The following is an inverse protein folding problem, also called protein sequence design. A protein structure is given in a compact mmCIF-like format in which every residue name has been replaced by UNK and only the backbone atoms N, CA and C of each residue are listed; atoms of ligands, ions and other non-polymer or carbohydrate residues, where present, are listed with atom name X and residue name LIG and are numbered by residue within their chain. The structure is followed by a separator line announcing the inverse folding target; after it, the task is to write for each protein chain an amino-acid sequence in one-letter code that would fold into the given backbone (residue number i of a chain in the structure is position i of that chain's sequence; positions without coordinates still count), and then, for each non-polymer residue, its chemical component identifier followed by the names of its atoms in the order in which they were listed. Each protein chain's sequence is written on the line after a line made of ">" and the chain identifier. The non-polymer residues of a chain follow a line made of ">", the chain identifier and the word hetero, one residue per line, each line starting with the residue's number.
data_IF_452678358058
#
_entry.id   IF_452678358058
#
_cell.length_a   1.000
_cell.length_b   1.000
_cell.length_c   1.000
_cell.angle_alpha   90.00
_cell.angle_beta   90.00
_cell.angle_gamma   90.00
#
_symmetry.space_group_name_H-M   'P 1'
#
loop_
_entity.id
_entity.type
_entity.pdbx_description
1 polymer ?
#
# COMPACT_ATOMS: atom_id res chain seq x y z
N UNK A 1 47.37 -13.45 26.74
CA UNK A 1 46.35 -12.94 26.80
C UNK A 1 45.89 -12.70 25.13
N UNK A 2 44.97 -13.63 24.54
CA UNK A 2 44.95 -14.10 23.60
C UNK A 2 43.56 -13.02 22.87
N UNK A 3 43.87 -12.10 22.65
CA UNK A 3 42.41 -10.85 22.15
C UNK A 3 41.54 -11.71 20.81
N UNK A 4 40.34 -12.30 21.48
CA UNK A 4 39.18 -12.49 20.08
C UNK A 4 38.89 -11.35 19.78
N UNK A 5 39.27 -11.56 18.01
CA UNK A 5 38.59 -10.58 17.12
C UNK A 5 37.33 -10.46 16.81
N UNK A 6 36.28 -10.89 17.30
CA UNK A 6 35.14 -10.33 16.63
C UNK A 6 35.37 -9.53 15.06
N UNK A 7 35.19 -10.20 14.73
CA UNK A 7 34.66 -9.55 12.96
C UNK A 7 33.10 -9.33 13.10
N UNK A 8 33.43 -7.89 13.07
CA UNK A 8 32.03 -7.20 13.00
C UNK A 8 31.21 -7.95 11.34
N UNK A 9 30.00 -8.59 11.87
CA UNK A 9 29.69 -8.93 10.76
C UNK A 9 28.95 -7.77 9.81
N UNK A 10 29.05 -7.48 8.83
CA UNK A 10 28.84 -6.20 8.26
C UNK A 10 27.28 -6.61 7.71
N UNK A 11 26.01 -6.05 8.10
CA UNK A 11 24.81 -6.52 7.75
C UNK A 11 24.57 -5.95 6.03
N UNK A 12 25.12 -6.69 5.36
CA UNK A 12 24.26 -6.58 3.68
C UNK A 12 23.37 -6.87 3.57
N UNK A 13 22.38 -5.07 3.23
CA UNK A 13 21.31 -4.90 3.47
C UNK A 13 20.68 -6.20 2.22
N UNK A 14 20.38 -7.23 2.54
CA UNK A 14 19.39 -8.26 2.00
C UNK A 14 18.15 -7.69 1.18
N UNK A 15 18.39 -7.72 0.01
CA UNK A 15 17.32 -7.23 -0.86
C UNK A 15 16.41 -8.46 -1.25
N UNK A 16 15.60 -8.43 -0.83
CA UNK A 16 14.22 -9.67 -0.86
C UNK A 16 14.29 -9.49 -2.69
N UNK A 17 14.46 -10.80 -3.58
CA UNK A 17 13.82 -11.00 -4.68
C UNK A 17 12.78 -10.79 -5.16
N UNK A 18 12.17 -9.33 -5.71
CA UNK A 18 11.01 -9.42 -6.01
C UNK A 18 10.30 -9.06 -4.60
N UNK A 19 10.12 -8.08 -3.67
CA UNK A 19 8.80 -7.72 -3.07
C UNK A 19 8.28 -6.88 -4.13
N UNK A 20 6.69 -7.61 -4.07
CA UNK A 20 5.57 -7.22 -5.46
C UNK A 20 5.36 -5.70 -5.01
N UNK A 21 5.00 -4.57 -6.37
CA UNK A 21 4.45 -3.75 -6.14
C UNK A 21 3.12 -3.22 -5.88
N UNK A 22 2.58 -2.92 -4.62
CA UNK A 22 1.21 -3.13 -4.24
C UNK A 22 0.51 -2.14 -5.14
N UNK A 23 -0.35 -2.60 -5.45
CA UNK A 23 -1.27 -1.80 -5.99
C UNK A 23 -2.11 -0.60 -4.85
N UNK A 24 -2.53 0.80 -5.61
CA UNK A 24 -3.13 1.28 -4.51
C UNK A 24 -4.26 1.43 -3.64
N UNK A 25 -4.86 1.33 -2.67
CA UNK A 25 -6.28 0.98 -2.10
C UNK A 25 -6.88 2.62 -2.43
N UNK A 26 -8.08 2.15 -2.46
CA UNK A 26 -9.30 3.37 -2.22
C UNK A 26 -8.48 4.40 -1.57
N UNK A 27 -8.81 5.73 -1.75
CA UNK A 27 -9.03 6.91 -1.26
C UNK A 27 -9.45 6.53 0.70
N UNK A 28 -9.03 6.73 1.21
CA UNK A 28 -9.60 6.14 2.88
C UNK A 28 -10.46 7.81 2.95
N UNK A 29 -11.71 7.75 4.19
CA UNK A 29 -12.37 8.28 3.92
C UNK A 29 -11.76 10.15 5.13
N UNK A 30 -11.05 9.98 5.61
CA UNK A 30 -9.96 10.99 6.02
C UNK A 30 -9.25 11.40 4.71
N UNK A 31 -8.42 10.66 3.77
CA UNK A 31 -8.06 11.15 2.38
C UNK A 31 -9.06 12.09 1.93
N UNK A 32 -10.25 11.47 1.74
CA UNK A 32 -11.32 11.88 0.91
C UNK A 32 -11.84 13.66 1.40
N UNK A 33 -12.25 13.61 3.16
CA UNK A 33 -12.55 14.41 3.71
C UNK A 33 -11.41 15.58 3.71
N UNK A 34 -10.07 15.14 3.56
CA UNK A 34 -8.97 16.16 3.12
C UNK A 34 -9.20 16.62 2.01
N UNK A 35 -9.19 16.24 0.84
CA UNK A 35 -9.58 16.33 -0.18
C UNK A 35 -10.88 17.19 -0.45
N UNK A 36 -12.17 17.15 0.12
CA UNK A 36 -13.22 18.27 0.11
C UNK A 36 -12.93 19.33 1.19
N UNK A 37 -11.77 19.32 2.05
CA UNK A 37 -11.60 20.70 2.54
C UNK A 37 -11.07 21.45 1.30
N UNK A 38 -10.00 20.97 0.98
CA UNK A 38 -9.62 21.66 -0.30
C UNK A 38 -10.16 22.54 -1.58
N UNK A 39 -11.46 21.44 -1.80
CA UNK A 39 -12.52 22.15 -2.81
C UNK A 39 -13.19 23.55 -2.11
N UNK A 40 -13.85 22.76 -0.71
CA UNK A 40 -14.31 23.58 -0.25
C UNK A 40 -13.36 25.47 0.23
N UNK A 41 -12.46 25.20 0.19
CA UNK A 41 -11.96 26.11 0.49
C UNK A 41 -11.58 27.35 -0.61
N UNK A 42 -11.63 25.81 -1.65
CA UNK A 42 -11.06 26.80 -3.06
C UNK A 42 -12.52 27.35 -3.48
N UNK A 43 -14.04 26.70 -3.62
CA UNK A 43 -15.03 27.13 -3.69
C UNK A 43 -15.23 28.41 -2.87
N UNK A 44 -15.44 28.27 -1.47
CA UNK A 44 -15.04 29.84 -0.83
C UNK A 44 -14.42 31.14 -1.33
N UNK A 45 -13.56 30.50 -1.97
CA UNK A 45 -12.67 31.64 -2.48
C UNK A 45 -13.37 32.64 -3.67
N UNK A 46 -14.00 32.31 -4.31
CA UNK A 46 -15.52 32.65 -5.19
C UNK A 46 -16.61 33.29 -4.85
N UNK A 47 -16.53 33.35 -3.09
CA UNK A 47 -18.06 33.96 -2.57
C UNK A 47 -17.68 35.39 -2.62
N UNK A 48 -18.77 36.27 -3.22
CA UNK A 48 -18.85 37.92 -3.60
C UNK A 48 -19.49 38.56 -2.54
N UNK A 49 -20.38 37.95 -2.10
CA UNK A 49 -21.31 38.40 -1.07
C UNK A 49 -22.45 38.95 -1.74
N UNK A 50 -22.56 38.52 -3.15
CA UNK A 50 -24.16 38.69 -4.01
C UNK A 50 -25.27 37.68 -3.42
N UNK A 51 -24.51 36.59 -2.49
CA UNK A 51 -25.69 35.48 -2.12
C UNK A 51 -25.93 34.40 -2.98
N UNK A 52 -24.81 34.12 -4.39
CA UNK A 52 -24.40 32.92 -5.06
C UNK A 52 -23.85 31.85 -4.15
N UNK A 53 -24.61 31.12 -4.10
CA UNK A 53 -23.45 29.41 -3.26
C UNK A 53 -22.54 29.33 -4.51
N UNK A 54 -21.46 28.34 -3.74
CA UNK A 54 -20.27 27.96 -4.53
C UNK A 54 -20.07 26.62 -3.42
N UNK A 55 -20.04 25.63 -4.62
CA UNK A 55 -19.60 24.30 -3.52
C UNK A 55 -18.51 23.95 -4.74
N UNK A 56 -18.05 22.83 -3.62
CA UNK A 56 -16.30 22.34 -4.16
C UNK A 56 -17.24 20.46 -4.12
N UNK A 57 -16.47 20.07 -5.57
CA UNK A 57 -16.82 18.82 -5.30
C UNK A 57 -15.86 17.95 -5.80
N UNK A 58 -15.21 16.99 -5.03
CA UNK A 58 -13.78 16.01 -5.61
C UNK A 58 -14.15 15.44 -6.64
N UNK A 59 -13.33 15.38 -7.70
CA UNK A 59 -13.36 14.23 -8.51
C UNK A 59 -11.89 13.85 -8.27
N UNK A 60 -12.43 12.06 -7.69
CA UNK A 60 -10.89 11.59 -7.49
C UNK A 60 -9.94 11.20 -9.02
N UNK A 61 -9.13 11.04 -8.64
CA UNK A 61 -7.70 10.18 -9.83
C UNK A 61 -7.21 9.69 -9.45
N UNK A 62 -6.25 9.01 -10.02
CA UNK A 62 -5.23 8.01 -9.80
C UNK A 62 -4.37 8.29 -8.81
N UNK A 63 -3.98 7.04 -8.09
CA UNK A 63 -2.77 7.66 -6.85
C UNK A 63 -1.49 6.83 -7.61
N UNK A 64 -0.77 7.69 -7.32
CA UNK A 64 0.79 7.11 -7.39
C UNK A 64 1.43 6.93 -6.57
N UNK A 65 2.40 5.71 -6.32
CA UNK A 65 3.08 5.32 -5.69
C UNK A 65 4.20 6.26 -5.20
N UNK A 66 4.95 6.87 -3.91
CA UNK A 66 5.55 7.87 -3.86
C UNK A 66 6.85 6.96 -2.92
N UNK A 67 6.36 6.76 -2.16
CA UNK A 67 7.64 5.83 -1.37
C UNK A 67 7.22 4.24 -0.80
N UNK A 68 7.75 3.64 -0.73
CA UNK A 68 7.71 2.15 -0.57
C UNK A 68 7.74 1.04 -1.55
N UNK A 69 7.53 -0.24 -1.33
CA UNK A 69 7.49 -0.98 -0.20
C UNK A 69 8.51 -0.88 0.95
N UNK A 70 8.21 -0.89 1.97
CA UNK A 70 9.34 -0.76 2.91
C UNK A 70 8.94 -1.74 3.82
N UNK A 71 9.59 -2.66 4.28
CA UNK A 71 9.15 -3.62 5.49
C UNK A 71 9.40 -3.14 6.48
N UNK A 72 7.98 -3.64 7.15
CA UNK A 72 8.11 -2.52 8.73
C UNK A 72 7.56 -3.95 9.94
N UNK A 73 8.18 -4.03 11.12
CA UNK A 73 7.97 -4.95 12.07
C UNK A 73 8.98 -6.08 11.90
N UNK A 74 8.15 -7.28 12.19
CA UNK A 74 8.64 -8.48 12.50
C UNK A 74 8.30 -9.57 11.30
N UNK A 75 9.41 -10.23 10.93
CA UNK A 75 8.71 -11.12 9.45
C UNK A 75 8.19 -12.35 10.29
N UNK A 76 7.27 -13.10 9.99
CA UNK A 76 6.74 -13.82 10.27
C UNK A 76 7.52 -15.39 9.07
N UNK A 77 8.05 -16.05 9.80
CA UNK A 77 9.17 -16.98 9.09
C UNK A 77 8.66 -18.71 8.56
N UNK A 78 8.10 -19.09 7.70
CA UNK A 78 7.80 -20.21 7.70
C UNK A 78 9.02 -21.15 7.78
N UNK A 79 8.94 -21.86 9.14
CA UNK A 79 10.06 -22.45 9.00
C UNK A 79 10.29 -23.88 8.75
N UNK A 80 8.87 -24.30 8.10
CA UNK A 80 8.67 -25.48 7.04
C UNK A 80 9.42 -25.46 5.78
N UNK A 81 9.99 -23.88 5.33
CA UNK A 81 10.31 -23.73 4.24
C UNK A 81 12.26 -23.02 4.25
N UNK A 82 12.84 -23.36 5.48
CA UNK A 82 14.06 -23.44 5.95
C UNK A 82 14.93 -24.60 5.31
N UNK A 83 15.81 -23.53 3.73
CA UNK A 83 16.57 -24.06 3.30
C UNK A 83 17.88 -24.25 3.45
N UNK A 84 19.01 -24.65 3.95
CA UNK A 84 20.74 -24.81 3.90
C UNK A 84 21.53 -23.77 3.03
N UNK A 85 21.97 -22.90 3.06
CA UNK A 85 23.01 -22.27 1.67
C UNK A 85 23.95 -22.05 2.48
N UNK A 86 24.79 -21.51 1.70
CA UNK A 86 26.27 -20.97 1.88
C UNK A 86 27.11 -22.02 2.16
N UNK A 87 28.48 -21.82 3.10
CA UNK A 87 29.37 -22.77 3.04
C UNK A 87 28.98 -23.44 4.33
N UNK A 88 29.01 -24.60 4.67
CA UNK A 88 28.85 -25.24 5.74
C UNK A 88 29.98 -25.43 6.59
N UNK A 89 30.04 -25.00 7.69
CA UNK A 89 30.84 -25.13 9.19
C UNK A 89 30.94 -26.32 10.16
N UNK A 90 31.60 -27.23 10.16
CA UNK A 90 31.00 -28.35 11.00
C UNK A 90 31.83 -27.64 12.69
N UNK A 91 31.02 -28.24 13.65
CA UNK A 91 31.55 -27.65 15.29
C UNK A 91 32.19 -28.90 15.62
N UNK A 92 31.53 -30.29 15.01
CA UNK A 92 32.01 -31.60 15.79
C UNK A 92 32.88 -32.39 14.48
N UNK A 93 34.30 -32.80 14.55
CA UNK A 93 34.76 -33.29 13.33
C UNK A 93 34.88 -34.79 14.49
N UNK A 94 35.09 -35.44 13.91
CA UNK A 94 35.32 -36.94 13.05
C UNK A 94 36.22 -37.68 12.46
N UNK A 95 36.80 -38.97 12.64
CA UNK A 95 37.01 -38.94 11.26
C UNK A 95 36.67 -41.12 11.86
N UNK A 96 35.99 -40.98 10.61
CA UNK A 96 35.68 -42.44 10.53
C UNK A 96 36.15 -43.51 9.67
N UNK A 97 35.83 -44.66 9.16
CA UNK A 97 36.63 -45.85 8.55
C UNK A 97 38.07 -46.24 8.66
N UNK A 98 38.65 -47.24 8.05
CA UNK A 98 39.74 -47.41 7.92
C UNK A 98 40.81 -46.84 6.92
N UNK A 99 41.91 -46.27 7.37
CA UNK A 99 42.82 -45.87 6.50
C UNK A 99 43.33 -46.13 5.38
N UNK A 100 43.19 -45.68 4.10
CA UNK A 100 43.86 -46.13 3.14
C UNK A 100 44.50 -45.18 2.61
N UNK A 101 44.84 -45.73 1.14
CA UNK A 101 45.92 -45.07 0.36
C UNK A 101 45.67 -44.21 -1.07
N UNK A 102 46.19 -43.12 -1.43
CA UNK A 102 45.65 -42.79 -2.48
C UNK A 102 47.03 -42.50 -3.17
N UNK A 103 47.07 -43.46 -4.51
CA UNK A 103 48.45 -43.54 -5.30
C UNK A 103 49.81 -43.83 -4.43
N UNK A 104 50.89 -43.79 -4.78
CA UNK A 104 52.43 -44.34 -4.16
C UNK A 104 52.00 -42.93 -2.85
N UNK A 105 51.51 -42.18 -2.54
CA UNK A 105 51.54 -41.27 -1.31
C UNK A 105 52.09 -41.56 -0.09
N UNK A 106 52.92 -41.32 0.71
CA UNK A 106 53.28 -41.52 1.99
C UNK A 106 52.42 -41.07 3.23
N UNK A 107 51.25 -40.54 2.58
CA UNK A 107 50.12 -40.34 3.63
C UNK A 107 49.06 -41.33 3.29
N UNK A 108 47.89 -41.25 4.52
CA UNK A 108 46.91 -42.33 4.21
C UNK A 108 45.82 -41.65 5.08
N UNK A 109 44.47 -41.63 4.14
CA UNK A 109 43.78 -41.07 3.90
C UNK A 109 42.28 -41.71 5.27
N UNK A 110 41.75 -40.84 5.93
CA UNK A 110 40.51 -40.97 6.41
C UNK A 110 39.55 -40.33 5.90
N UNK A 111 38.32 -40.68 6.13
CA UNK A 111 36.99 -39.80 5.82
C UNK A 111 36.58 -39.23 6.96
N UNK A 112 36.46 -37.06 7.13
CA UNK A 112 36.14 -37.02 8.35
C UNK A 112 34.99 -36.76 8.02
N UNK A 113 33.97 -36.49 8.85
CA UNK A 113 32.54 -36.32 9.08
C UNK A 113 32.57 -35.16 10.25
N UNK A 114 31.73 -34.48 9.93
CA UNK A 114 30.65 -33.96 11.09
C UNK A 114 29.70 -34.61 11.93
N UNK A 115 29.32 -34.21 13.24
CA UNK A 115 27.75 -34.69 13.47
C UNK A 115 27.31 -33.45 14.09
N UNK A 116 27.65 -32.60 13.86
CA UNK A 116 26.76 -30.93 14.34
C UNK A 116 27.83 -30.09 13.75
N UNK A 117 27.13 -29.19 13.11
CA UNK A 117 27.67 -27.41 12.60
C UNK A 117 26.48 -26.75 12.25
N UNK A 118 26.98 -25.73 11.19
CA UNK A 118 26.02 -24.70 10.17
C UNK A 118 26.66 -24.58 9.70
N UNK A 119 25.41 -24.12 8.33
CA UNK A 119 25.68 -23.09 7.22
C UNK A 119 25.74 -21.68 7.59
N UNK A 120 26.50 -21.39 6.89
CA UNK A 120 26.46 -19.62 6.64
C UNK A 120 25.14 -19.18 6.35
N UNK A 121 24.69 -19.19 5.81
CA UNK A 121 23.33 -18.81 4.85
C UNK A 121 21.86 -19.58 5.28
N UNK A 122 20.95 -19.18 5.09
CA UNK A 122 19.69 -19.60 4.70
C UNK A 122 18.89 -19.20 3.78
N UNK A 123 17.76 -19.89 3.14
CA UNK A 123 16.83 -19.17 2.14
C UNK A 123 15.55 -19.79 2.94
N UNK A 124 14.35 -18.74 2.58
CA UNK A 124 13.08 -19.56 3.08
C UNK A 124 11.96 -18.39 2.77
N UNK A 125 10.96 -18.55 2.53
CA UNK A 125 9.82 -17.78 2.88
C UNK A 125 9.29 -16.95 4.08
N UNK A 126 8.66 -16.39 3.91
CA UNK A 126 8.18 -15.12 5.19
C UNK A 126 7.07 -14.22 4.98
N UNK A 127 6.10 -13.90 5.88
CA UNK A 127 5.20 -13.22 5.88
C UNK A 127 5.68 -11.88 6.66
N UNK A 128 5.83 -10.89 5.97
CA UNK A 128 5.87 -9.57 6.85
C UNK A 128 4.67 -8.18 6.35
N UNK A 129 4.58 -7.21 7.33
CA UNK A 129 3.65 -6.05 6.89
C UNK A 129 5.12 -5.14 5.77
N UNK A 130 4.32 -4.72 4.83
CA UNK A 130 4.98 -3.43 4.04
C UNK A 130 4.21 -2.69 4.01
N UNK A 131 4.99 -1.31 4.53
CA UNK A 131 4.29 0.31 4.14
C UNK A 131 4.60 0.60 3.20
N UNK A 132 3.82 1.45 2.40
CA UNK A 132 3.90 2.27 1.02
C UNK A 132 2.77 3.32 1.12
N UNK A 133 3.19 4.89 0.58
CA UNK A 133 3.13 5.61 0.61
C UNK A 133 2.39 5.83 -0.91
N UNK A 134 0.80 6.47 -1.06
CA UNK A 134 0.57 6.43 -2.29
C UNK A 134 0.29 7.94 -2.29
N UNK A 135 0.21 9.21 -3.17
CA UNK A 135 -0.32 10.27 -3.58
C UNK A 135 -1.66 9.90 -4.40
N UNK A 136 -2.79 10.41 -3.94
CA UNK A 136 -4.39 10.25 -4.26
C UNK A 136 -4.04 11.49 -4.80
N UNK A 137 -4.30 11.78 -6.34
CA UNK A 137 -4.32 13.02 -7.11
C UNK A 137 -6.08 13.03 -7.49
N UNK A 138 -6.25 14.01 -7.66
CA UNK A 138 -7.82 14.98 -7.05
C UNK A 138 -8.11 15.96 -8.03
N UNK A 139 -8.97 16.54 -8.49
CA UNK A 139 -9.78 17.61 -9.12
C UNK A 139 -11.25 17.95 -8.33
N UNK A 140 -11.06 19.51 -8.01
CA UNK A 140 -12.12 20.10 -7.55
C UNK A 140 -12.72 20.83 -8.54
N UNK A 141 -14.53 20.35 -8.86
CA UNK A 141 -15.12 21.42 -9.92
C UNK A 141 -15.80 21.85 -8.70
N UNK A 142 -15.84 23.17 -9.05
CA UNK A 142 -16.19 24.56 -8.54
C UNK A 142 -17.82 24.64 -8.73
N UNK A 143 -18.39 24.43 -8.31
CA UNK A 143 -20.78 24.60 -8.45
C UNK A 143 -20.67 25.93 -8.60
N UNK A 144 -21.63 26.99 -9.00
CA UNK A 144 -22.35 28.10 -8.52
C UNK A 144 -23.24 27.82 -8.62
N UNK A 145 -24.44 27.89 -7.56
CA UNK A 145 -25.62 28.51 -8.00
C UNK A 145 -25.98 30.16 -7.65
N UNK A 146 -26.79 30.59 -8.76
CA UNK A 146 -26.90 31.58 -8.83
C UNK A 146 -28.14 32.50 -7.54
N UNK A 147 -27.90 33.29 -7.26
CA UNK A 147 -28.80 33.94 -6.28
C UNK A 147 -30.07 34.75 -6.96
N UNK A 148 -31.50 34.43 -6.82
CA UNK A 148 -32.19 35.63 -6.88
C UNK A 148 -33.18 36.01 -5.86
N UNK A 149 -32.66 37.42 -5.85
CA UNK A 149 -33.25 37.83 -4.57
C UNK A 149 -35.42 37.90 -4.76
N UNK A 150 -35.88 37.95 -3.71
CA UNK A 150 -37.73 38.20 -3.56
C UNK A 150 -37.72 39.54 -4.58
N UNK A 151 -38.68 39.31 -5.63
CA UNK A 151 -39.10 40.19 -6.18
C UNK A 151 -41.12 40.28 -6.23
N UNK A 152 -41.65 41.31 -5.79
CA UNK A 152 -42.30 42.15 -5.39
C UNK A 152 -42.98 43.00 -6.46
N UNK A 153 -44.12 41.75 -7.28
CA UNK A 153 -44.65 42.73 -8.45
C UNK A 153 -45.61 43.26 -8.38
N UNK A 154 -45.99 44.64 -8.57
CA UNK A 154 -47.73 44.98 -8.15
C UNK A 154 -48.35 45.24 -9.49
N UNK A 155 -49.37 44.26 -9.50
CA UNK A 155 -50.15 44.30 -10.14
C UNK A 155 -51.44 45.24 -10.06
N UNK A 156 -51.77 46.97 -10.71
CA UNK A 156 -53.41 47.09 -10.83
C UNK A 156 -54.30 46.41 -10.83
N UNK A 157 -55.52 47.47 -10.14
CA UNK A 157 -57.03 46.58 -10.74
C UNK A 157 -57.35 46.50 -11.51
N UNK A 158 -57.94 45.67 -12.13
CA UNK A 158 -58.04 45.58 -13.46
C UNK A 158 -59.73 45.06 -13.44
N UNK A 159 -60.72 46.03 -14.19
CA UNK A 159 -61.95 45.97 -13.68
C UNK A 159 -63.19 47.28 -14.52
N UNK A 160 -63.78 46.97 -13.50
CA UNK A 160 -65.04 48.24 -14.23
C UNK A 160 -65.91 48.30 -12.94
N UNK A 161 -66.45 49.54 -12.07
CA UNK A 161 -67.58 50.01 -11.68
C UNK A 161 -69.00 49.72 -12.36
N UNK A 162 -69.56 48.87 -11.48
CA UNK A 162 -70.89 48.61 -11.91
C UNK A 162 -72.11 49.57 -10.63
N UNK A 163 -73.41 49.41 -11.34
CA UNK A 163 -74.34 50.28 -9.77
C UNK A 163 -74.83 48.86 -8.82
N UNK A 164 -74.07 49.29 -7.65
CA UNK A 164 -74.96 47.90 -6.79
C UNK A 164 -76.06 47.55 -6.71
N UNK A 165 -76.05 45.84 -7.37
CA UNK A 165 -77.49 45.22 -7.57
C UNK A 165 -78.39 45.32 -6.51
N UNK A 166 -78.37 46.05 -5.05
CA UNK A 166 -79.42 46.30 -4.53
C UNK A 166 -80.21 47.87 -5.00
N UNK A 167 -79.58 48.54 -5.49
CA UNK A 167 -79.94 49.86 -6.46
C UNK A 167 -81.31 49.36 -7.59
N UNK A 168 -80.93 48.37 -8.21
CA UNK A 168 -81.74 48.21 -9.23
C UNK A 168 -82.96 47.80 -9.42
N UNK A 169 -83.79 48.99 -10.06
CA UNK A 169 -85.31 49.22 -9.88
C UNK A 169 -85.84 49.93 -8.71
N UNK A 170 -84.61 50.78 -8.26
CA UNK A 170 -85.14 52.11 -7.49
C UNK A 170 -85.01 53.27 -8.19
N UNK A 171 -85.47 54.95 -7.75
CA UNK A 171 -85.70 55.89 -8.68
C UNK A 171 -84.22 55.77 -8.46
N UNK A 172 -83.29 55.80 -7.66
CA UNK A 172 -81.88 56.18 -7.39
C UNK A 172 -80.95 55.49 -8.90
N UNK A 173 -81.63 54.13 -9.32
CA UNK A 173 -80.49 53.48 -10.38
C UNK A 173 -80.17 54.31 -11.20
N UNK A 174 -80.78 54.91 -11.84
CA UNK A 174 -79.88 56.05 -12.95
C UNK A 174 -79.05 56.62 -12.73
N UNK A 175 -79.28 57.31 -11.75
CA UNK A 175 -78.33 58.53 -10.99
C UNK A 175 -76.75 57.75 -10.73
N UNK A 176 -76.77 56.40 -9.45
CA UNK A 176 -76.03 55.73 -9.65
C UNK A 176 -75.35 55.01 -11.10
N UNK A 177 -76.11 54.48 -11.83
CA UNK A 177 -75.23 54.11 -13.18
C UNK A 177 -74.68 54.97 -14.10
N UNK A 178 -75.13 56.39 -13.67
CA UNK A 178 -74.03 57.52 -14.44
C UNK A 178 -73.18 58.19 -13.57
N UNK A 179 -73.15 57.74 -12.16
CA UNK A 179 -72.00 57.47 -11.64
C UNK A 179 -70.93 57.18 -11.30
N UNK A 180 -71.24 55.75 -11.51
CA UNK A 180 -70.39 53.96 -12.12
C UNK A 180 -69.57 54.88 -13.70
N UNK A 181 -70.32 54.99 -14.46
CA UNK A 181 -69.99 54.88 -15.60
C UNK A 181 -68.81 56.65 -15.17
N UNK A 182 -69.30 57.03 -15.27
CA UNK A 182 -68.10 58.63 -15.11
C UNK A 182 -66.85 58.09 -14.43
N UNK A 183 -66.91 57.23 -13.00
CA UNK A 183 -65.59 56.53 -12.60
C UNK A 183 -64.72 55.50 -13.96
N UNK A 184 -65.93 55.15 -14.67
CA UNK A 184 -64.76 54.18 -15.41
C UNK A 184 -64.66 54.97 -16.30
N UNK A 185 -65.29 55.90 -17.05
CA UNK A 185 -64.46 57.01 -18.47
C UNK A 185 -63.20 57.76 -17.39
N UNK A 186 -63.39 58.41 -16.17
CA UNK A 186 -62.04 58.96 -15.52
C UNK A 186 -60.85 57.77 -15.41
N UNK A 187 -60.72 57.11 -15.41
CA UNK A 187 -59.99 55.90 -15.11
C UNK A 187 -59.38 55.37 -16.96
N UNK A 188 -60.30 55.75 -18.06
CA UNK A 188 -60.02 54.84 -19.10
C UNK A 188 -59.22 56.43 -19.56
N UNK A 189 -59.54 57.57 -19.24
CA UNK A 189 -58.87 58.84 -19.47
C UNK A 189 -57.54 59.31 -18.91
N UNK A 190 -57.19 57.52 -18.07
CA UNK A 190 -56.39 58.16 -17.19
C UNK A 190 -55.87 58.91 -16.15
N UNK A 191 -56.81 59.74 -16.22
CA UNK A 191 -56.97 60.00 -13.90
C UNK A 191 -57.13 59.05 -13.10
N UNK A 192 -55.65 58.87 -12.83
CA UNK A 192 -55.80 57.68 -12.04
C UNK A 192 -56.48 57.83 -10.34
N UNK A 193 -57.44 57.60 -10.33
CA UNK A 193 -58.61 57.64 -9.51
C UNK A 193 -57.85 56.76 -8.07
N UNK A 194 -57.50 57.35 -6.85
CA UNK A 194 -56.98 56.04 -5.57
C UNK A 194 -57.43 55.42 -5.42
N UNK A 195 -58.91 55.22 -6.04
CA UNK A 195 -59.82 54.36 -5.23
C UNK A 195 -59.75 53.52 -6.27
N UNK A 196 -59.77 53.29 -7.82
CA UNK A 196 -59.71 52.18 -8.86
C UNK A 196 -59.27 50.79 -8.01
N UNK A 197 -60.29 50.03 -8.19
CA UNK A 197 -60.28 48.83 -7.49
C UNK A 197 -60.82 48.20 -5.94
N UNK A 198 -61.22 49.69 -5.74
CA UNK A 198 -61.51 49.64 -4.92
C UNK A 198 -63.31 49.62 -4.42
N UNK A 199 -64.36 48.35 -3.24
CA UNK A 199 -65.62 48.63 -3.16
C UNK A 199 -66.01 48.74 -1.55
N UNK A 200 -67.19 49.05 -1.57
CA UNK A 200 -67.70 49.80 -2.63
C UNK A 200 -67.16 51.42 -2.68
N UNK A 201 -67.64 51.96 -3.42
CA UNK A 201 -67.52 53.21 -3.63
C UNK A 201 -68.78 54.14 -4.45
N UNK A 202 -69.65 54.92 -3.14
CA UNK A 202 -70.85 55.60 -3.50
C UNK A 202 -71.67 54.42 -3.75
N UNK A 203 -72.42 54.82 -4.60
CA UNK A 203 -73.24 53.48 -5.09
C UNK A 203 -72.71 52.61 -6.07
N UNK A 204 -71.65 52.35 -6.02
CA UNK A 204 -71.24 51.23 -7.18
C UNK A 204 -70.24 50.06 -6.63
N UNK A 205 -69.98 48.95 -7.20
CA UNK A 205 -69.62 48.01 -6.57
C UNK A 205 -68.56 47.76 -7.98
N UNK A 206 -67.11 47.72 -7.50
CA UNK A 206 -65.87 47.03 -8.04
C UNK A 206 -66.00 45.82 -8.83
N UNK A 207 -66.42 45.73 -9.92
CA UNK A 207 -66.33 43.80 -10.47
C UNK A 207 -65.37 44.19 -11.38
N UNK A 208 -64.15 42.88 -10.71
CA UNK A 208 -62.61 42.67 -11.65
C UNK A 208 -61.33 42.40 -10.47
N UNK A 209 -60.67 42.15 -10.56
CA UNK A 209 -59.70 41.83 -10.21
C UNK A 209 -58.93 43.20 -9.32
N UNK A 210 -58.66 43.10 -8.03
CA UNK A 210 -58.19 43.98 -7.36
C UNK A 210 -56.98 44.18 -7.28
N UNK A 211 -56.75 45.28 -6.67
CA UNK A 211 -54.98 45.54 -6.60
C UNK A 211 -54.46 44.75 -5.80
N UNK A 212 -53.07 43.86 -6.41
CA UNK A 212 -52.56 42.63 -5.40
C UNK A 212 -50.82 42.86 -5.63
N UNK A 213 -50.14 42.22 -4.94
CA UNK A 213 -48.81 41.68 -4.87
C UNK A 213 -48.22 40.60 -5.12
N UNK A 214 -48.07 39.81 -6.17
CA UNK A 214 -47.09 38.72 -6.11
C UNK A 214 -45.98 38.99 -5.84
N UNK A 215 -45.87 38.51 -5.01
CA UNK A 215 -44.28 37.66 -4.39
C UNK A 215 -43.75 36.78 -4.65
N UNK A 216 -42.50 36.50 -6.05
CA UNK A 216 -42.02 35.89 -6.12
C UNK A 216 -40.86 35.66 -5.38
N UNK A 217 -40.55 34.51 -4.41
CA UNK A 217 -39.55 34.07 -3.52
C UNK A 217 -37.99 34.36 -3.83
N UNK A 218 -37.17 34.53 -2.95
CA UNK A 218 -36.11 34.12 -3.24
C UNK A 218 -35.72 32.91 -3.58
N UNK A 219 -34.63 32.39 -4.38
CA UNK A 219 -34.50 31.04 -4.61
C UNK A 219 -32.88 30.94 -5.26
N UNK A 220 -32.32 30.07 -5.61
CA UNK A 220 -31.19 29.93 -6.48
C UNK A 220 -31.11 29.33 -7.61
N UNK A 221 -30.44 29.24 -8.53
CA UNK A 221 -30.67 28.24 -9.53
C UNK A 221 -30.10 26.92 -9.46
N UNK A 222 -30.03 26.09 -10.30
CA UNK A 222 -29.73 24.39 -10.12
C UNK A 222 -28.16 24.92 -9.91
N UNK A 223 -27.03 23.85 -9.57
CA UNK A 223 -25.99 23.98 -9.41
C UNK A 223 -25.27 24.05 -10.90
N UNK A 224 -24.19 24.81 -11.45
CA UNK A 224 -23.76 24.87 -12.68
C UNK A 224 -22.42 24.57 -12.63
N UNK A 225 -22.16 24.23 -13.11
CA UNK A 225 -20.11 23.84 -13.51
C UNK A 225 -19.57 24.98 -13.81
N UNK A 226 -18.53 25.89 -13.22
CA UNK A 226 -17.79 27.03 -13.81
C UNK A 226 -16.13 26.80 -14.12
N UNK A 227 -15.62 25.92 -13.16
CA UNK A 227 -14.47 25.57 -12.95
C UNK A 227 -14.67 24.09 -12.93
N UNK A 228 -13.30 23.56 -13.70
CA UNK A 228 -12.13 22.43 -12.93
C UNK A 228 -10.93 22.62 -12.09
N UNK A 229 -10.07 22.98 -11.00
CA UNK A 229 -8.94 23.12 -10.01
C UNK A 229 -8.35 22.00 -9.92
N UNK A 230 -7.34 21.59 -10.41
CA UNK A 230 -6.34 20.42 -9.81
C UNK A 230 -6.27 20.66 -8.44
N UNK A 231 -6.54 19.76 -7.83
CA UNK A 231 -6.05 19.12 -5.93
C UNK A 231 -5.43 19.45 -6.07
N UNK A 232 -4.39 19.74 -4.88
CA UNK A 232 -3.29 19.42 -4.19
C UNK A 232 -2.89 18.00 -3.52
N UNK A 233 -2.17 17.03 -4.37
CA UNK A 233 -2.51 15.79 -3.88
C UNK A 233 -2.27 15.29 -2.65
N UNK A 234 -3.30 14.12 -1.68
CA UNK A 234 -3.13 14.13 -0.57
C UNK A 234 -2.77 12.55 0.03
N UNK A 235 -1.62 12.40 0.59
CA UNK A 235 -0.92 11.36 1.03
C UNK A 235 -1.58 10.36 1.56
N UNK A 236 -1.48 8.71 1.24
CA UNK A 236 -2.12 7.79 2.01
C UNK A 236 -0.93 7.02 2.23
N UNK A 237 -0.63 6.73 3.50
CA UNK A 237 -0.17 5.72 4.18
C UNK A 237 -0.82 4.13 4.02
N UNK A 238 0.06 2.97 3.13
CA UNK A 238 -1.05 1.94 2.98
C UNK A 238 -0.27 0.32 4.06
N UNK A 239 -0.29 -0.31 4.70
CA UNK A 239 -0.08 -1.73 5.00
C UNK A 239 -0.38 -2.59 3.93
N UNK A 240 0.52 -3.17 3.94
CA UNK A 240 -0.02 -4.35 2.97
C UNK A 240 0.73 -5.97 3.49
N UNK A 241 0.28 -6.82 3.54
CA UNK A 241 0.97 -7.65 4.35
C UNK A 241 0.70 -8.73 3.43
N UNK A 242 2.48 -9.00 2.79
CA UNK A 242 3.28 -9.77 1.95
C UNK A 242 3.67 -11.08 2.35
N UNK A 243 3.58 -11.83 1.05
CA UNK A 243 4.48 -12.98 1.59
C UNK A 243 5.42 -12.89 0.55
N UNK A 244 6.84 -13.42 0.96
CA UNK A 244 8.00 -12.89 -0.05
C UNK A 244 9.17 -14.04 0.18
N UNK A 245 10.16 -14.17 -0.25
CA UNK A 245 11.01 -14.90 -0.35
C UNK A 245 12.75 -14.04 0.37
N UNK A 246 13.05 -14.97 1.68
CA UNK A 246 14.55 -14.24 2.04
C UNK A 246 15.73 -15.36 1.19
N UNK A 247 16.73 -14.78 0.39
CA UNK A 247 18.10 -15.65 -0.37
C UNK A 247 18.69 -15.76 0.50
N UNK A 248 18.92 -14.99 1.53
CA UNK A 248 20.37 -14.16 2.14
C UNK A 248 19.87 -14.47 3.76
N UNK A 249 19.37 -15.37 4.34
CA UNK A 249 18.70 -15.62 6.02
C UNK A 249 20.17 -15.57 6.75
N UNK A 250 19.61 -15.57 7.72
CA UNK A 250 20.90 -16.33 8.54
C UNK A 250 21.53 -17.68 9.03
N UNK A 251 22.47 -18.11 10.19
CA UNK A 251 22.76 -19.01 9.95
C UNK A 251 22.19 -20.26 10.09
N UNK A 252 21.69 -21.67 10.17
CA UNK A 252 21.17 -22.57 10.33
C UNK A 252 21.77 -23.64 11.25
N UNK A 253 21.65 -23.72 12.65
CA UNK A 253 22.64 -24.97 13.01
C UNK A 253 21.70 -26.16 12.63
N UNK A 254 22.47 -27.53 12.58
CA UNK A 254 22.27 -28.97 11.83
C UNK A 254 23.13 -30.06 13.18
N UNK A 255 22.23 -30.84 13.08
CA UNK A 255 22.79 -32.18 13.81
C UNK A 255 22.31 -33.48 12.58
N UNK A 256 23.36 -34.15 12.64
CA UNK A 256 23.28 -35.20 11.73
C UNK A 256 25.23 -35.29 11.31
N UNK A 257 24.73 -36.72 10.04
CA UNK A 257 26.42 -36.98 10.05
C UNK A 257 26.51 -35.83 8.52
N UNK A 258 27.91 -35.59 8.62
CA UNK A 258 27.95 -34.52 7.09
C UNK A 258 29.52 -34.78 6.70
N UNK A 259 29.85 -35.36 5.37
CA UNK A 259 31.06 -35.65 4.77
C UNK A 259 31.85 -34.55 4.71
N UNK A 260 32.57 -34.18 5.19
CA UNK A 260 33.39 -33.25 5.41
C UNK A 260 34.77 -32.87 4.50
N UNK A 261 35.30 -34.04 4.22
CA UNK A 261 36.51 -34.33 2.91
C UNK A 261 37.43 -35.55 3.31
N UNK A 262 38.46 -35.68 3.02
CA UNK A 262 39.58 -36.82 3.35
C UNK A 262 40.53 -35.61 3.95
N UNK A 263 41.25 -36.37 5.09
CA UNK A 263 42.44 -35.90 6.13
C UNK A 263 43.51 -36.90 5.68
N UNK A 264 44.55 -36.64 6.23
CA UNK A 264 45.83 -37.67 6.62
C UNK A 264 45.50 -37.61 7.93
N UNK A 265 45.28 -39.25 8.45
CA UNK A 265 45.37 -39.64 9.59
C UNK A 265 46.28 -40.56 9.91
N UNK A 266 47.17 -40.94 8.98
CA UNK A 266 48.79 -42.00 9.48
C UNK A 266 49.39 -41.40 8.52
N UNK A 267 50.80 -40.76 8.56
CA UNK A 267 52.11 -40.56 8.26
C UNK A 267 52.86 -41.82 7.95
N UNK A 268 54.02 -41.97 7.01
CA UNK A 268 54.73 -42.47 6.91
C UNK A 268 56.13 -42.26 7.83
N UNK A 269 56.72 -43.16 8.45
CA UNK A 269 58.19 -42.49 8.78
C UNK A 269 58.93 -41.86 7.21
N UNK A 270 59.53 -40.78 7.18
CA UNK A 270 60.61 -39.97 6.39
C UNK A 270 61.22 -41.19 6.07
N UNK A 271 61.36 -41.48 4.52
CA UNK A 271 62.34 -42.26 3.58
C UNK A 271 62.56 -43.19 4.29
N UNK A 272 63.14 -44.29 3.27
CA UNK A 272 63.64 -45.87 3.95
C UNK A 272 64.26 -46.07 5.00
N UNK A 273 64.06 -45.51 5.88
CA UNK A 273 64.72 -46.37 7.52
C UNK A 273 64.32 -47.62 7.86
N UNK A 274 64.47 -49.29 7.38
CA UNK A 274 64.02 -50.15 7.76
C UNK A 274 63.79 -49.44 9.50
N UNK A 275 62.01 -49.69 9.97
CA UNK A 275 61.92 -49.84 11.55
C UNK A 275 61.14 -48.35 11.80
N UNK A 276 61.19 -47.45 11.00
CA UNK A 276 60.03 -46.08 11.50
C UNK A 276 58.57 -46.77 11.58
N UNK A 277 58.47 -45.84 12.39
CA UNK A 277 57.44 -45.75 13.45
C UNK A 277 55.64 -45.31 12.54
N UNK A 278 54.81 -45.91 12.10
CA UNK A 278 53.76 -44.91 11.83
C UNK A 278 53.08 -44.57 12.93
N UNK A 279 52.80 -42.88 12.84
CA UNK A 279 51.68 -42.26 13.66
C UNK A 279 50.81 -41.45 13.05
N UNK A 280 50.21 -41.89 14.24
CA UNK A 280 48.49 -40.94 13.74
C UNK A 280 48.59 -39.54 14.18
N UNK A 281 47.73 -39.00 12.94
CA UNK A 281 47.43 -37.39 12.64
C UNK A 281 46.20 -37.50 12.45
N UNK A 282 45.80 -35.49 13.00
CA UNK A 282 44.41 -35.43 12.68
C UNK A 282 43.68 -35.52 14.20
N UNK A 283 44.42 -36.12 15.42
CA UNK A 283 43.32 -37.16 15.75
C UNK A 283 42.72 -38.01 15.85
N UNK A 284 42.89 -38.79 14.94
CA UNK A 284 42.58 -39.89 14.54
C UNK A 284 42.92 -41.14 15.88
N UNK A 285 41.70 -41.84 16.33
CA UNK A 285 41.72 -42.59 17.28
C UNK A 285 42.17 -44.05 16.87
N UNK A 286 41.55 -44.61 15.84
CA UNK A 286 41.69 -45.80 15.54
C UNK A 286 43.12 -46.75 15.86
N UNK A 287 42.94 -47.70 15.90
CA UNK A 287 44.12 -48.95 16.08
C UNK A 287 44.92 -48.99 14.77
N UNK A 288 44.34 -48.40 13.84
CA UNK A 288 44.76 -49.17 12.57
C UNK A 288 46.16 -48.44 11.78
N UNK A 289 46.86 -47.44 12.84
CA UNK A 289 48.31 -46.95 12.30
C UNK A 289 49.27 -47.31 13.15
N UNK A 290 49.07 -48.82 12.54
CA UNK A 290 50.62 -49.02 13.03
C UNK A 290 51.12 -50.43 12.18
N UNK A 291 52.27 -50.30 12.01
CA UNK A 291 53.02 -51.29 10.97
C UNK A 291 52.88 -52.58 10.68
N UNK A 292 52.35 -53.45 11.86
CA UNK A 292 51.26 -54.23 11.85
C UNK A 292 50.22 -55.07 11.08
N UNK A 293 49.16 -53.57 11.15
CA UNK A 293 48.26 -53.80 10.07
C UNK A 293 48.41 -53.20 9.05
N UNK A 294 49.22 -52.42 8.71
CA UNK A 294 49.96 -52.48 7.10
C UNK A 294 50.52 -53.67 6.21
N UNK A 295 50.62 -54.44 7.27
CA UNK A 295 51.74 -55.81 6.66
C UNK A 295 50.94 -56.52 6.01
N UNK A 296 49.55 -56.42 6.62
CA UNK A 296 48.35 -57.06 6.03
C UNK A 296 46.96 -56.88 5.30
N UNK A 297 46.96 -55.54 5.20
CA UNK A 297 45.85 -55.02 4.67
C UNK A 297 45.67 -55.00 3.11
N UNK A 298 44.65 -54.88 2.32
CA UNK A 298 44.22 -55.48 1.39
C UNK A 298 44.83 -54.93 0.36
N UNK A 299 45.60 -53.95 -0.20
CA UNK A 299 46.99 -53.63 -0.44
C UNK A 299 48.16 -54.44 -1.08
N UNK A 300 48.15 -55.28 -0.34
CA UNK A 300 49.07 -56.55 -0.48
C UNK A 300 50.20 -55.76 0.98
N UNK A 301 50.40 -57.37 0.92
CA UNK A 301 52.05 -57.45 2.02
C UNK A 301 52.90 -56.59 1.88
N UNK A 302 53.05 -55.47 2.51
CA UNK A 302 54.54 -54.66 2.48
C UNK A 302 55.59 -55.35 2.62
N UNK A 303 56.42 -55.89 2.14
CA UNK A 303 58.42 -56.64 2.63
C UNK A 303 58.88 -54.81 2.98
N UNK A 304 59.52 -54.88 3.76
CA UNK A 304 60.39 -54.21 3.90
C UNK A 304 61.08 -53.52 2.96
N UNK A 305 61.60 -54.12 2.21
CA UNK A 305 62.33 -53.37 0.83
C UNK A 305 61.46 -52.38 -0.24
N UNK A 306 60.23 -52.33 -0.24
CA UNK A 306 59.63 -51.83 -1.26
C UNK A 306 59.81 -50.39 -1.57
N UNK A 307 61.00 -49.56 -0.72
CA UNK A 307 61.17 -48.09 -1.01
C UNK A 307 60.04 -47.32 -0.96
N UNK A 308 59.07 -47.44 -0.44
CA UNK A 308 57.88 -46.84 -0.37
C UNK A 308 56.64 -46.59 -1.44
N UNK A 309 57.13 -47.38 -2.46
CA UNK A 309 56.28 -47.87 -3.85
C UNK A 309 55.16 -48.84 -3.56
N UNK A 310 54.39 -48.36 -2.41
CA UNK A 310 52.79 -49.54 -2.67
C UNK A 310 51.70 -48.45 -3.85
N UNK A 311 51.40 -50.06 -4.69
CA UNK A 311 50.48 -49.51 -5.43
C UNK A 311 49.31 -50.33 -5.00
N UNK A 312 48.39 -49.62 -4.58
CA UNK A 312 46.92 -49.97 -4.42
C UNK A 312 45.90 -49.77 -5.17
N UNK A 313 45.75 -50.38 -6.87
CA UNK A 313 44.67 -50.19 -7.83
C UNK A 313 43.26 -50.16 -7.57
N UNK A 314 42.84 -49.01 -7.39
CA UNK A 314 41.16 -49.22 -6.97
C UNK A 314 40.73 -50.14 -7.64
N UNK A 315 39.67 -51.35 -7.11
CA UNK A 315 39.08 -52.29 -7.93
C UNK A 315 37.64 -51.49 -7.89
N UNK A 316 37.71 -51.03 -8.79
CA UNK A 316 36.24 -50.57 -8.97
C UNK A 316 35.20 -51.77 -9.64
N UNK A 317 34.77 -52.30 -8.56
CA UNK A 317 33.73 -53.40 -8.89
C UNK A 317 32.62 -52.60 -8.24
N UNK A 318 31.51 -52.10 -9.46
CA UNK A 318 30.32 -52.37 -8.64
C UNK A 318 29.16 -52.91 -7.76
#
# INVERSE_FOLDING_TARGET
>A
MCGTAFSAIASTTAWADTVPTPSAQLASQDTLAAMQDQCDILAAAHETGNGDKWTGEVVTGAATLVSGPTETGSRDIDEGTIQHAGTYVPAVLEIRGNPFRVGGSVNMFGDQWSTAGYWTDSTYNFTADFTSTFQHAFSCNINQEVYHAEQVIHHDAEGQYVIDPELIGTPQANAALNACNAFNAAHAAGANQGFWGQSPQGNCVFEGTQAYDETIPEYWDGPVLKFTVAGTPVSQEQIDSIYAFEDHGGPVQVTGEYHVGQVVICISPNKPAPGGTWRTQNGYTGTKCTTDWFKVAPWGAGTEGSNGTYISVPNYSL
#
